data_IF_278576092899
#
_entry.id   IF_278576092899
#
_cell.length_a   1.000
_cell.length_b   1.000
_cell.length_c   1.000
_cell.angle_alpha   90.00
_cell.angle_beta   90.00
_cell.angle_gamma   90.00
#
_symmetry.space_group_name_H-M   'P 1'
#
loop_
_entity.id
_entity.type
_entity.pdbx_description
1 polymer ?
#
# COMPACT_ATOMS: atom_id res chain seq x y z
N UNK A 1 -30.94 16.52 -9.05
CA UNK A 1 -32.28 16.61 -8.72
C UNK A 1 -32.39 14.96 -8.14
N UNK A 2 -32.31 14.90 -7.29
CA UNK A 2 -32.72 13.07 -6.81
C UNK A 2 -34.14 13.74 -5.44
N UNK A 3 -35.23 13.43 -6.22
CA UNK A 3 -36.16 13.93 -5.15
C UNK A 3 -36.83 12.34 -4.55
N UNK A 4 -36.57 12.53 -3.04
CA UNK A 4 -37.01 11.28 -1.86
C UNK A 4 -38.42 10.73 -2.23
N UNK A 5 -38.81 9.64 -2.32
CA UNK A 5 -39.76 9.12 -2.69
C UNK A 5 -40.99 9.14 -1.26
N UNK A 6 -41.92 10.18 -1.77
CA UNK A 6 -42.97 10.19 -0.64
C UNK A 6 -43.58 9.17 0.15
N UNK A 7 -44.10 9.13 0.95
CA UNK A 7 -44.61 8.25 2.11
C UNK A 7 -45.35 7.76 0.52
N UNK A 8 -46.45 7.81 1.12
CA UNK A 8 -47.93 7.89 -0.09
C UNK A 8 -47.39 6.94 -1.06
N UNK A 9 -46.05 6.94 -1.72
CA UNK A 9 -46.03 6.76 -3.05
C UNK A 9 -44.96 5.10 -2.92
N UNK A 10 -44.28 5.44 -1.83
CA UNK A 10 -43.82 4.26 -1.15
C UNK A 10 -44.67 2.90 -1.10
N UNK A 11 -45.89 3.54 -0.01
CA UNK A 11 -46.40 2.39 0.13
C UNK A 11 -47.20 1.79 -0.65
N UNK A 12 -47.66 2.65 -1.42
CA UNK A 12 -48.32 1.89 -2.50
C UNK A 12 -47.72 1.03 -3.38
N UNK A 13 -46.08 1.27 -3.75
CA UNK A 13 -45.03 0.88 -4.05
C UNK A 13 -44.93 -0.56 -3.72
N UNK A 14 -44.97 -0.89 -1.99
CA UNK A 14 -44.52 -1.74 -1.33
C UNK A 14 -45.92 -2.43 -1.21
N UNK A 15 -47.06 -1.99 -1.40
CA UNK A 15 -48.22 -2.70 -1.12
C UNK A 15 -49.06 -3.54 -2.64
N UNK A 16 -48.02 -3.18 -3.44
CA UNK A 16 -48.49 -3.41 -4.52
C UNK A 16 -47.25 -5.01 -4.93
N UNK A 17 -46.45 -5.31 -4.01
CA UNK A 17 -45.72 -6.27 -3.87
C UNK A 17 -44.26 -5.66 -5.22
N UNK A 18 -43.94 -4.35 -6.16
CA UNK A 18 -43.26 -3.90 -6.85
C UNK A 18 -41.81 -4.11 -6.33
N UNK A 19 -41.80 -3.70 -5.25
CA UNK A 19 -40.74 -3.74 -4.71
C UNK A 19 -40.27 -5.13 -3.99
N UNK A 20 -38.93 -5.85 -4.52
CA UNK A 20 -38.79 -6.85 -3.91
C UNK A 20 -38.74 -7.11 -2.75
N UNK A 21 -38.33 -8.10 -1.83
CA UNK A 21 -38.06 -8.66 -0.14
C UNK A 21 -36.90 -7.57 0.18
N UNK A 22 -36.45 -7.25 -0.69
CA UNK A 22 -35.34 -6.04 0.06
C UNK A 22 -35.12 -4.80 0.32
N UNK A 23 -36.98 -4.54 0.39
CA UNK A 23 -37.35 -2.98 0.53
C UNK A 23 -38.08 -3.02 1.67
N UNK A 24 -37.84 -2.73 3.02
CA UNK A 24 -38.60 -2.86 4.03
C UNK A 24 -39.31 -1.12 4.05
N UNK A 25 -40.38 -0.95 4.62
CA UNK A 25 -41.03 0.38 5.24
C UNK A 25 -40.06 1.37 5.78
N UNK A 26 -39.08 0.78 5.99
CA UNK A 26 -38.15 2.24 7.09
C UNK A 26 -37.43 2.75 6.05
N UNK A 27 -36.64 1.81 4.70
CA UNK A 27 -35.37 2.21 4.26
C UNK A 27 -36.12 3.93 3.16
N UNK A 28 -35.43 4.78 3.24
CA UNK A 28 -35.53 5.84 2.47
C UNK A 28 -34.92 4.94 0.89
N UNK A 29 -36.16 5.69 -0.24
CA UNK A 29 -36.70 5.41 -1.22
C UNK A 29 -36.10 7.08 -2.44
N UNK A 30 -34.87 6.95 -3.18
CA UNK A 30 -35.06 6.98 -4.15
C UNK A 30 -35.48 7.45 -5.52
N UNK A 31 -36.33 8.25 -5.90
CA UNK A 31 -35.98 8.08 -7.44
C UNK A 31 -35.82 9.13 -8.00
N UNK A 32 -35.26 8.70 -9.70
CA UNK A 32 -34.32 9.10 -10.65
C UNK A 32 -34.51 8.54 -12.04
N UNK A 33 -34.54 9.06 -13.23
CA UNK A 33 -34.39 8.72 -14.44
C UNK A 33 -33.44 7.42 -14.28
N UNK A 34 -33.90 6.30 -15.12
CA UNK A 34 -33.10 5.31 -15.51
C UNK A 34 -32.41 5.59 -15.51
N UNK A 35 -31.44 6.20 -16.74
CA UNK A 35 -30.60 6.43 -17.35
C UNK A 35 -29.43 6.79 -16.47
N UNK A 36 -30.07 7.59 -15.34
CA UNK A 36 -28.65 8.07 -14.13
C UNK A 36 -28.36 6.86 -13.25
N UNK A 37 -28.89 5.69 -13.36
CA UNK A 37 -28.63 4.71 -12.72
C UNK A 37 -27.90 3.11 -13.11
N UNK A 38 -27.86 3.13 -14.22
CA UNK A 38 -27.79 2.08 -15.16
C UNK A 38 -26.80 0.88 -14.33
N UNK A 39 -25.91 1.48 -13.72
CA UNK A 39 -25.06 0.14 -13.17
C UNK A 39 -25.98 -0.61 -11.56
N UNK A 40 -26.75 0.54 -11.20
CA UNK A 40 -27.65 -0.44 -9.83
C UNK A 40 -29.13 -1.31 -10.76
N UNK A 41 -29.50 -0.35 -11.86
CA UNK A 41 -30.64 -1.35 -12.86
C UNK A 41 -29.99 -2.61 -13.38
N UNK A 42 -28.40 -2.73 -13.77
CA UNK A 42 -27.90 -3.80 -14.67
C UNK A 42 -27.75 -4.74 -13.50
N UNK A 43 -27.24 -4.23 -12.20
CA UNK A 43 -26.93 -5.27 -11.07
C UNK A 43 -28.32 -5.84 -10.22
N UNK A 44 -29.77 -5.61 -10.72
CA UNK A 44 -31.02 -5.95 -10.24
C UNK A 44 -31.45 -5.15 -8.80
N UNK A 45 -30.19 -4.29 -8.61
CA UNK A 45 -30.74 -3.15 -7.64
C UNK A 45 -31.62 -2.26 -7.39
N UNK A 46 -32.45 -2.12 -8.60
CA UNK A 46 -33.10 -0.92 -8.55
C UNK A 46 -34.46 -1.66 -9.28
N UNK A 47 -35.45 -0.64 -8.96
CA UNK A 47 -36.98 -0.76 -9.29
C UNK A 47 -37.27 -0.21 -9.97
N UNK A 48 -37.28 -0.39 -11.23
CA UNK A 48 -37.69 0.21 -12.60
C UNK A 48 -39.15 0.32 -12.77
N UNK A 49 -39.99 1.26 -12.98
CA UNK A 49 -41.32 1.55 -13.61
C UNK A 49 -41.24 3.16 -14.08
N UNK A 50 -42.13 3.11 -15.03
CA UNK A 50 -42.17 4.37 -16.37
C UNK A 50 -41.21 5.04 -16.45
N UNK A 51 -40.21 4.49 -16.78
CA UNK A 51 -38.55 5.32 -17.29
C UNK A 51 -37.89 5.94 -15.93
N UNK A 52 -38.44 5.88 -14.20
CA UNK A 52 -38.16 5.67 -13.29
C UNK A 52 -37.32 4.48 -12.26
N UNK A 53 -35.87 4.84 -12.33
CA UNK A 53 -34.96 3.74 -11.27
C UNK A 53 -35.80 4.75 -9.79
N UNK A 54 -36.14 3.00 -8.73
CA UNK A 54 -36.08 3.69 -7.83
C UNK A 54 -35.12 2.98 -6.67
N UNK A 55 -34.21 3.36 -5.74
CA UNK A 55 -33.46 2.91 -5.37
C UNK A 55 -33.48 3.28 -3.65
N UNK A 56 -32.24 2.35 -2.88
CA UNK A 56 -32.40 2.53 -1.70
C UNK A 56 -30.95 3.48 -1.37
N UNK A 57 -31.29 4.20 0.02
CA UNK A 57 -29.88 5.33 0.12
C UNK A 57 -28.44 4.51 0.21
N UNK A 58 -28.42 3.55 0.03
CA UNK A 58 -27.06 2.65 0.19
C UNK A 58 -26.88 2.32 -1.11
N UNK A 59 -27.47 2.14 -2.25
CA UNK A 59 -27.11 2.34 -3.90
C UNK A 59 -27.10 3.68 -4.66
N UNK A 60 -27.76 4.40 -4.05
CA UNK A 60 -27.34 6.27 -3.95
C UNK A 60 -26.12 6.68 -4.15
N UNK A 61 -25.34 6.15 -2.68
CA UNK A 61 -24.00 6.42 -2.55
C UNK A 61 -23.17 6.16 -3.84
N UNK A 62 -23.13 4.72 -4.48
CA UNK A 62 -22.81 4.28 -5.29
C UNK A 62 -22.91 5.37 -6.83
N UNK A 63 -24.04 5.98 -6.57
CA UNK A 63 -24.77 6.71 -8.14
C UNK A 63 -23.68 7.80 -7.63
N UNK A 64 -23.90 8.42 -6.83
CA UNK A 64 -23.01 10.05 -6.50
C UNK A 64 -21.69 9.66 -6.72
N UNK A 65 -20.90 8.28 -5.84
CA UNK A 65 -19.73 8.51 -5.88
C UNK A 65 -19.03 8.19 -7.34
N UNK A 66 -19.85 7.48 -8.56
CA UNK A 66 -19.56 7.38 -9.78
C UNK A 66 -19.98 8.81 -10.72
N UNK A 67 -20.90 9.79 -10.09
CA UNK A 67 -20.82 10.89 -10.35
C UNK A 67 -20.04 11.88 -10.10
N UNK A 68 -19.62 11.78 -8.89
CA UNK A 68 -18.58 12.98 -9.07
C UNK A 68 -17.18 12.35 -9.31
N UNK A 69 -16.57 10.88 -9.43
CA UNK A 69 -15.40 10.18 -9.90
C UNK A 69 -15.30 10.94 -11.25
N UNK A 70 -16.27 11.05 -12.50
CA UNK A 70 -16.51 11.67 -13.68
C UNK A 70 -16.92 12.68 -13.68
N UNK A 71 -17.12 13.77 -12.82
CA UNK A 71 -16.84 15.40 -12.70
C UNK A 71 -15.41 15.76 -12.16
N UNK A 72 -14.86 14.76 -11.40
CA UNK A 72 -13.70 15.11 -10.87
C UNK A 72 -12.92 14.91 -11.85
N UNK A 73 -12.83 13.46 -12.53
CA UNK A 73 -11.61 13.71 -13.75
C UNK A 73 -12.00 14.55 -15.35
N UNK A 74 -13.24 15.00 -15.60
CA UNK A 74 -13.26 16.14 -16.17
C UNK A 74 -12.87 17.33 -15.54
N UNK A 75 -13.39 17.88 -14.83
CA UNK A 75 -12.54 18.85 -14.61
C UNK A 75 -10.83 18.94 -14.05
N UNK A 76 -9.93 18.10 -13.46
CA UNK A 76 -8.65 17.37 -13.75
C UNK A 76 -8.09 17.27 -15.22
N UNK A 77 -9.36 16.90 -15.92
CA UNK A 77 -8.80 16.89 -17.53
C UNK A 77 -8.79 18.30 -18.34
N UNK A 78 -9.65 19.23 -17.87
CA UNK A 78 -9.69 20.38 -18.30
C UNK A 78 -8.86 21.31 -17.46
N UNK A 79 -8.59 20.98 -16.39
CA UNK A 79 -7.31 22.03 -15.37
C UNK A 79 -5.88 21.44 -16.15
N UNK A 80 -5.76 20.21 -16.53
CA UNK A 80 -4.46 19.78 -16.95
C UNK A 80 -4.20 20.72 -18.63
N UNK A 81 -5.31 20.74 -19.16
CA UNK A 81 -5.49 21.67 -20.42
C UNK A 81 -5.04 23.08 -20.51
N UNK A 82 -5.68 23.47 -19.52
CA UNK A 82 -5.18 25.07 -19.00
C UNK A 82 -4.31 24.87 -18.50
N UNK A 83 -3.34 24.12 -17.44
CA UNK A 83 -2.50 24.11 -16.82
C UNK A 83 -0.67 25.11 -17.84
N UNK A 84 -1.18 25.07 -18.68
CA UNK A 84 0.03 25.69 -20.31
C UNK A 84 -0.32 27.09 -19.65
N UNK A 85 -1.23 27.80 -19.77
CA UNK A 85 -1.95 28.68 -19.15
C UNK A 85 -1.37 29.49 -17.82
N UNK A 86 -1.52 28.42 -16.70
CA UNK A 86 -1.03 28.75 -15.53
C UNK A 86 0.61 28.89 -15.43
N UNK A 87 1.20 28.47 -16.24
CA UNK A 87 2.96 28.36 -16.45
C UNK A 87 3.05 29.73 -16.47
N UNK A 88 2.35 30.38 -16.79
CA UNK A 88 2.79 32.03 -16.88
C UNK A 88 3.22 32.33 -15.65
N UNK A 89 1.72 32.10 -14.69
CA UNK A 89 2.13 32.26 -12.89
C UNK A 89 3.00 31.50 -12.06
N UNK A 90 4.28 31.96 -12.49
CA UNK A 90 5.49 31.15 -12.00
C UNK A 90 5.26 30.46 -10.28
N UNK A 91 4.80 31.16 -9.46
CA UNK A 91 4.20 30.99 -8.19
C UNK A 91 2.94 30.12 -7.37
N UNK A 92 2.55 29.38 -8.51
CA UNK A 92 1.63 28.56 -7.97
C UNK A 92 1.97 27.30 -8.03
N UNK A 93 2.88 26.95 -9.13
CA UNK A 93 3.57 25.58 -9.82
C UNK A 93 4.80 25.39 -8.56
N UNK A 94 5.54 26.49 -7.70
CA UNK A 94 6.74 25.79 -6.66
C UNK A 94 5.06 25.11 -5.14
N UNK A 95 4.64 26.37 -5.37
CA UNK A 95 3.41 25.76 -3.97
C UNK A 95 2.64 24.51 -4.01
N UNK A 96 2.37 23.99 -5.46
CA UNK A 96 1.43 22.68 -5.82
C UNK A 96 2.83 21.70 -5.80
N UNK A 97 3.64 21.90 -6.09
CA UNK A 97 5.06 20.93 -6.56
C UNK A 97 5.48 20.88 -4.44
N UNK A 98 5.12 22.05 -3.89
CA UNK A 98 5.67 21.71 -2.36
C UNK A 98 4.62 20.88 -1.77
N UNK A 99 2.83 21.33 -1.87
CA UNK A 99 1.88 20.45 -1.64
C UNK A 99 2.26 18.73 -2.18
N UNK A 100 2.11 18.76 -3.20
CA UNK A 100 2.92 17.23 -3.86
C UNK A 100 3.99 16.75 -3.35
N UNK A 101 5.03 17.18 -2.87
CA UNK A 101 6.16 17.53 -2.18
C UNK A 101 6.28 16.90 -0.45
N UNK A 102 5.54 17.70 -0.07
CA UNK A 102 4.92 17.36 1.20
C UNK A 102 4.07 16.37 1.48
N UNK A 103 2.91 15.74 0.35
CA UNK A 103 2.53 14.65 0.79
C UNK A 103 3.40 13.52 0.31
N UNK A 104 4.05 13.58 -0.80
CA UNK A 104 5.49 12.61 -0.68
C UNK A 104 6.32 12.60 0.65
N UNK A 105 6.45 13.84 0.98
CA UNK A 105 7.03 13.86 2.41
C UNK A 105 6.91 13.48 3.65
N UNK A 106 5.36 13.18 3.60
CA UNK A 106 5.10 12.35 4.57
C UNK A 106 5.22 10.72 4.07
N UNK A 107 5.08 10.64 3.01
CA UNK A 107 6.44 9.12 2.25
C UNK A 107 7.63 8.95 2.52
N UNK A 108 8.26 10.39 2.69
CA UNK A 108 9.90 10.47 2.84
C UNK A 108 10.17 10.54 3.91
N UNK A 109 9.36 11.08 5.26
CA UNK A 109 9.24 11.40 6.26
C UNK A 109 9.54 9.71 7.01
N UNK A 110 8.52 9.21 6.36
CA UNK A 110 8.30 7.96 6.87
C UNK A 110 10.02 6.89 6.72
N UNK A 111 10.11 7.19 5.26
CA UNK A 111 11.42 6.51 4.76
C UNK A 111 12.97 7.04 5.40
N UNK A 112 13.21 8.48 5.91
CA UNK A 112 14.16 8.69 6.82
C UNK A 112 13.68 8.57 8.31
N UNK A 113 13.01 8.02 8.95
CA UNK A 113 12.86 7.14 9.88
C UNK A 113 14.04 6.17 10.22
N UNK A 114 14.07 5.55 8.86
CA UNK A 114 14.80 4.28 8.33
C UNK A 114 16.46 4.71 8.01
N UNK A 115 16.41 5.84 7.93
CA UNK A 115 17.96 6.60 8.09
C UNK A 115 18.44 7.64 8.71
N UNK A 116 18.01 6.67 10.00
CA UNK A 116 19.11 8.02 10.76
C UNK A 116 20.30 7.42 10.70
N UNK A 117 21.43 8.38 11.11
CA UNK A 117 22.75 8.59 10.60
C UNK A 117 22.94 7.11 11.48
N UNK A 118 24.09 6.27 10.91
CA UNK A 118 24.09 4.80 12.23
C UNK A 118 23.19 3.73 12.63
N UNK A 119 21.95 3.75 12.23
CA UNK A 119 21.10 2.54 12.18
C UNK A 119 21.69 1.30 10.81
N UNK A 120 22.59 0.60 11.14
CA UNK A 120 22.39 -0.41 10.34
C UNK A 120 22.05 -1.75 10.92
N UNK A 121 21.26 -2.57 9.50
CA UNK A 121 20.38 -3.76 10.17
C UNK A 121 21.89 -5.12 9.76
N UNK A 122 22.22 -5.52 10.61
CA UNK A 122 23.46 -6.32 9.84
C UNK A 122 22.46 -7.97 9.94
N UNK A 123 23.35 -8.81 8.99
CA UNK A 123 22.37 -9.92 8.82
C UNK A 123 22.11 -10.76 10.13
N UNK A 124 22.83 -10.97 10.82
CA UNK A 124 22.76 -11.38 12.52
C UNK A 124 22.22 -10.91 13.81
N UNK A 125 21.14 -9.63 13.37
CA UNK A 125 20.05 -9.19 13.63
C UNK A 125 18.97 -9.89 12.87
N UNK A 126 19.04 -9.95 11.93
CA UNK A 126 17.61 -10.75 11.18
C UNK A 126 16.65 -11.82 11.92
N UNK A 127 17.20 -12.21 12.20
CA UNK A 127 16.40 -13.48 13.21
C UNK A 127 15.56 -13.18 14.13
N UNK A 128 16.12 -12.06 15.40
CA UNK A 128 15.47 -11.27 16.35
C UNK A 128 14.42 -10.21 15.38
N UNK A 129 15.07 -9.33 14.60
CA UNK A 129 13.87 -8.71 13.59
C UNK A 129 12.83 -9.03 13.33
N UNK A 130 12.81 -10.40 12.56
CA UNK A 130 11.90 -11.00 12.11
C UNK A 130 10.68 -11.51 13.12
N UNK A 131 10.98 -12.43 14.25
CA UNK A 131 10.43 -12.51 15.48
C UNK A 131 9.07 -11.19 16.15
N UNK A 132 10.34 -9.85 16.01
CA UNK A 132 9.87 -8.72 16.67
C UNK A 132 8.93 -7.55 15.59
N UNK A 133 9.76 -7.72 14.68
CA UNK A 133 9.26 -6.33 13.81
C UNK A 133 8.69 -6.62 12.00
N UNK A 134 9.05 -7.55 12.13
CA UNK A 134 8.66 -8.17 10.52
C UNK A 134 7.41 -8.23 10.19
N UNK A 135 6.28 -7.75 9.40
CA UNK A 135 5.21 -8.24 9.04
C UNK A 135 4.69 -9.50 8.22
N UNK A 136 3.81 -10.22 8.81
CA UNK A 136 3.50 -11.88 8.63
C UNK A 136 4.12 -12.08 6.98
N UNK A 137 3.98 -11.18 6.04
CA UNK A 137 4.71 -11.92 4.94
C UNK A 137 5.80 -11.94 4.48
N UNK A 138 6.49 -10.86 5.31
CA UNK A 138 8.14 -11.02 5.39
C UNK A 138 8.97 -11.91 6.26
N UNK A 139 7.84 -12.41 7.61
CA UNK A 139 8.25 -13.55 8.38
C UNK A 139 8.47 -14.39 8.24
N UNK A 140 7.10 -14.61 7.17
CA UNK A 140 6.92 -16.35 6.39
C UNK A 140 7.77 -16.57 5.39
N UNK A 141 8.47 -15.28 4.29
CA UNK A 141 9.62 -15.72 3.67
C UNK A 141 10.62 -15.82 4.59
N UNK A 142 11.20 -15.27 5.38
CA UNK A 142 12.46 -15.65 6.69
C UNK A 142 12.36 -16.98 6.81
N UNK A 143 11.59 -17.16 7.81
CA UNK A 143 11.01 -18.64 8.14
C UNK A 143 11.36 -19.61 6.97
N UNK A 144 10.63 -19.53 6.28
CA UNK A 144 11.26 -20.63 5.21
C UNK A 144 12.28 -20.55 4.63
N UNK A 145 13.45 -18.98 4.07
CA UNK A 145 14.30 -19.00 3.87
C UNK A 145 15.36 -19.83 5.04
N UNK A 146 15.19 -19.57 6.61
CA UNK A 146 16.02 -20.17 7.46
C UNK A 146 15.96 -22.23 7.63
N UNK A 147 14.46 -22.53 6.80
CA UNK A 147 14.14 -23.99 7.01
C UNK A 147 14.50 -24.75 5.24
N UNK A 148 14.55 -23.63 4.45
CA UNK A 148 14.68 -24.37 2.81
C UNK A 148 16.23 -24.14 2.44
N UNK A 149 17.01 -23.05 2.80
CA UNK A 149 18.25 -22.50 2.73
C UNK A 149 18.28 -22.10 1.23
N UNK A 150 16.93 -20.99 0.65
CA UNK A 150 16.53 -21.48 -0.94
C UNK A 150 15.37 -20.42 -0.95
N UNK A 151 15.00 -19.72 -1.61
CA UNK A 151 14.06 -18.48 -1.81
C UNK A 151 13.31 -18.89 -3.69
N UNK A 152 12.52 -19.01 -4.21
CA UNK A 152 11.97 -18.81 -5.71
C UNK A 152 11.99 -17.20 -5.93
N UNK A 153 12.00 -16.75 -7.02
CA UNK A 153 12.13 -15.57 -7.64
C UNK A 153 11.46 -14.69 -7.22
N UNK A 154 9.99 -14.19 -7.26
CA UNK A 154 9.46 -13.80 -6.27
C UNK A 154 9.49 -13.45 -4.54
N UNK A 155 10.16 -14.90 -4.02
CA UNK A 155 10.06 -14.41 -2.61
C UNK A 155 11.23 -14.02 -2.49
N UNK A 156 12.28 -14.04 -3.19
CA UNK A 156 13.99 -13.35 -3.56
C UNK A 156 13.82 -11.68 -3.57
N UNK A 157 13.01 -11.04 -4.33
CA UNK A 157 12.93 -10.10 -5.37
C UNK A 157 12.49 -9.41 -3.73
N UNK A 158 10.54 -10.08 -3.36
CA UNK A 158 10.17 -9.15 -2.22
C UNK A 158 11.08 -9.25 -1.08
N UNK A 159 11.60 -10.00 -0.69
CA UNK A 159 12.53 -10.29 0.80
C UNK A 159 13.37 -8.95 0.76
N UNK A 160 14.18 -9.28 -0.40
CA UNK A 160 15.49 -8.61 -0.94
C UNK A 160 15.34 -7.34 -1.04
N UNK A 161 14.68 -6.33 -1.65
CA UNK A 161 13.98 -5.11 -1.32
C UNK A 161 13.39 -5.03 0.07
N UNK A 162 12.86 -5.67 0.45
CA UNK A 162 12.48 -5.00 1.87
C UNK A 162 13.95 -5.10 2.49
N UNK A 163 14.33 -5.74 2.74
CA UNK A 163 15.72 -5.80 3.80
C UNK A 163 16.55 -4.96 3.49
N UNK A 164 16.81 -4.52 2.09
CA UNK A 164 17.38 -3.36 1.83
C UNK A 164 16.53 -1.94 2.23
N UNK A 165 15.43 -1.69 2.18
CA UNK A 165 14.67 -0.91 2.62
C UNK A 165 14.76 -0.63 4.06
N UNK A 166 14.77 -1.74 5.09
CA UNK A 166 15.22 -1.54 6.52
C UNK A 166 16.54 -1.55 6.93
N UNK A 167 17.06 -1.09 5.76
CA UNK A 167 19.32 -0.90 6.25
C UNK A 167 20.00 -1.93 5.97
N UNK A 168 19.50 -2.71 5.54
CA UNK A 168 20.86 -3.74 5.27
C UNK A 168 21.57 -3.63 4.05
N UNK A 169 22.83 -3.79 3.89
CA UNK A 169 23.75 -3.01 3.12
C UNK A 169 24.20 -4.27 2.00
N UNK A 170 24.41 -3.50 0.77
CA UNK A 170 24.84 -4.38 -0.24
C UNK A 170 25.34 -5.52 -0.14
N UNK A 171 26.21 -5.98 0.81
CA UNK A 171 27.57 -6.14 0.94
C UNK A 171 27.43 -7.30 1.72
N UNK A 172 26.68 -6.61 2.87
CA UNK A 172 26.04 -7.74 4.14
C UNK A 172 24.47 -8.52 3.54
N UNK A 173 24.22 -8.00 2.79
CA UNK A 173 22.73 -8.84 1.84
C UNK A 173 23.48 -10.09 0.72
N UNK A 174 24.51 -10.16 0.14
CA UNK A 174 25.36 -10.83 -0.35
C UNK A 174 25.88 -11.46 0.51
N UNK A 175 26.67 -11.12 1.32
CA UNK A 175 26.79 -12.53 2.73
C UNK A 175 25.71 -12.93 2.85
N UNK A 176 24.73 -12.74 3.63
CA UNK A 176 23.42 -13.36 4.24
C UNK A 176 22.78 -14.28 3.58
N UNK A 177 22.72 -14.11 1.98
CA UNK A 177 22.32 -14.59 0.85
C UNK A 177 22.98 -15.68 0.63
N UNK A 178 24.48 -16.02 0.33
CA UNK A 178 25.57 -16.60 0.30
C UNK A 178 25.55 -17.69 1.51
N UNK A 179 25.51 -17.33 2.31
CA UNK A 179 25.46 -17.98 3.92
C UNK A 179 24.43 -19.29 3.54
N UNK A 180 23.37 -18.91 3.22
CA UNK A 180 22.13 -19.12 3.65
C UNK A 180 21.81 -20.16 1.94
N UNK A 181 22.19 -19.77 1.21
CA UNK A 181 22.28 -20.64 -0.02
C UNK A 181 23.43 -21.53 -0.18
N UNK A 182 24.27 -21.68 0.18
CA UNK A 182 25.20 -22.42 0.18
C UNK A 182 24.87 -23.98 0.74
N UNK A 183 24.45 -23.94 1.44
CA UNK A 183 24.02 -25.00 2.33
C UNK A 183 23.08 -26.04 1.25
N UNK A 184 22.36 -25.53 0.03
CA UNK A 184 22.04 -25.90 -1.31
C UNK A 184 22.53 -26.34 -2.55
N UNK A 185 23.64 -25.37 -2.43
CA UNK A 185 23.73 -24.96 -4.08
C UNK A 185 25.82 -24.59 -3.55
N UNK A 186 26.27 -24.42 -4.73
CA UNK A 186 27.69 -24.61 -4.28
C UNK A 186 27.85 -22.93 -4.57
N UNK A 187 28.96 -22.11 -3.62
CA UNK A 187 29.31 -21.24 -4.01
C UNK A 187 29.39 -20.17 -5.31
N UNK A 188 29.98 -20.96 -5.97
CA UNK A 188 30.02 -20.26 -7.91
C UNK A 188 28.92 -20.51 -8.28
N UNK A 189 27.70 -21.30 -7.92
CA UNK A 189 26.68 -21.12 -8.67
C UNK A 189 25.84 -19.82 -7.95
N UNK A 190 26.34 -19.63 -6.70
CA UNK A 190 25.39 -18.43 -6.18
C UNK A 190 26.10 -17.32 -6.96
N UNK A 191 27.23 -16.89 -6.76
CA UNK A 191 28.41 -15.91 -7.67
C UNK A 191 27.70 -15.69 -9.03
N UNK A 192 27.34 -16.99 -9.81
CA UNK A 192 26.98 -16.63 -11.45
C UNK A 192 25.40 -16.45 -11.11
N UNK A 193 24.34 -16.95 -10.57
CA UNK A 193 22.79 -17.25 -10.55
C UNK A 193 22.38 -16.06 -10.26
N UNK A 194 22.51 -15.29 -8.83
CA UNK A 194 22.52 -14.68 -7.94
C UNK A 194 22.53 -13.11 -7.86
N UNK A 195 24.19 -12.97 -7.89
CA UNK A 195 24.83 -12.19 -7.14
C UNK A 195 24.84 -11.02 -7.79
N UNK A 196 24.34 -11.15 -9.06
CA UNK A 196 23.92 -9.96 -10.27
C UNK A 196 22.78 -9.66 -9.83
N UNK A 197 21.64 -10.40 -9.37
CA UNK A 197 20.14 -10.17 -9.34
C UNK A 197 20.19 -9.18 -7.85
N UNK A 198 21.19 -9.29 -6.85
CA UNK A 198 20.86 -8.51 -5.53
C UNK A 198 21.54 -7.38 -5.49
N UNK A 199 22.89 -6.92 -6.52
CA UNK A 199 23.63 -5.97 -7.14
C UNK A 199 22.35 -5.04 -8.01
N UNK A 200 22.17 -5.85 -8.92
CA UNK A 200 20.32 -5.12 -9.38
C UNK A 200 19.95 -4.62 -8.47
N UNK A 201 18.96 -4.90 -7.76
CA UNK A 201 18.27 -4.50 -6.38
C UNK A 201 18.76 -3.41 -6.26
N UNK A 202 20.18 -3.20 -5.81
CA UNK A 202 20.88 -1.96 -4.96
C UNK A 202 21.35 -0.85 -6.08
N UNK A 203 20.49 -1.23 -7.24
CA UNK A 203 21.13 -0.09 -8.48
C UNK A 203 22.49 0.59 -8.68
N UNK A 204 23.19 -0.96 -8.65
CA UNK A 204 24.62 -1.17 -8.78
C UNK A 204 24.71 -1.71 -10.29
N UNK A 205 23.96 -2.14 -11.10
CA UNK A 205 23.53 -3.14 -12.12
C UNK A 205 22.80 -2.11 -12.96
N UNK A 206 22.84 -2.49 -14.49
CA UNK A 206 22.17 -2.25 -15.17
C UNK A 206 21.71 -0.65 -15.26
N UNK A 207 20.46 -0.33 -15.68
CA UNK A 207 19.92 1.22 -15.73
C UNK A 207 20.44 2.03 -14.20
N UNK A 208 21.36 1.62 -13.32
CA UNK A 208 21.22 1.88 -12.13
C UNK A 208 19.98 2.50 -11.65
N UNK A 209 18.65 2.07 -11.34
CA UNK A 209 17.62 2.67 -10.93
C UNK A 209 17.46 1.84 -9.78
N UNK A 210 17.83 2.69 -8.42
CA UNK A 210 17.18 2.42 -7.29
C UNK A 210 16.02 1.68 -6.83
N UNK A 211 15.63 0.22 -6.79
CA UNK A 211 14.83 -0.50 -6.88
C UNK A 211 13.79 -0.13 -5.12
N UNK A 212 12.68 0.05 -5.48
CA UNK A 212 11.67 0.28 -4.22
C UNK A 212 10.87 -1.11 -3.61
N UNK A 213 10.86 -1.13 -1.96
CA UNK A 213 10.16 -2.29 -2.03
C UNK A 213 8.70 -2.27 -2.40
N UNK A 214 7.91 -3.72 -2.41
CA UNK A 214 6.77 -3.67 -2.88
C UNK A 214 5.79 -2.74 -1.70
N UNK A 215 4.44 -2.53 -2.31
CA UNK A 215 3.41 -2.25 -1.47
C UNK A 215 2.67 -3.00 -0.75
N UNK A 216 1.95 -3.13 0.09
CA UNK A 216 0.86 -4.07 0.24
C UNK A 216 -0.15 -4.30 -0.67
N UNK A 217 -0.68 -3.00 -1.58
CA UNK A 217 -1.22 -3.04 -2.64
C UNK A 217 -0.65 -3.99 -3.40
N UNK A 218 0.64 -4.16 -3.98
CA UNK A 218 1.35 -4.43 -4.83
C UNK A 218 1.34 -5.98 -5.05
N UNK A 219 1.83 -6.44 -3.53
CA UNK A 219 2.20 -7.85 -3.19
C UNK A 219 0.53 -8.76 -3.02
N UNK A 220 -0.37 -7.54 -2.56
CA UNK A 220 -1.83 -8.66 -2.69
C UNK A 220 -2.23 -8.63 -4.36
N UNK A 221 -2.03 -7.54 -5.18
CA UNK A 221 -2.65 -7.22 -6.56
C UNK A 221 -2.22 -8.25 -7.65
N UNK A 222 -0.66 -8.55 -7.00
CA UNK A 222 0.57 -9.42 -7.79
C UNK A 222 0.38 -10.92 -8.44
N UNK A 223 1.44 -11.13 -8.62
CA UNK A 223 1.30 -12.80 -9.38
C UNK A 223 0.59 -13.90 -7.75
N UNK A 224 -0.56 -13.86 -7.95
CA UNK A 224 -0.54 -15.17 -6.36
C UNK A 224 0.65 -16.45 -6.13
N UNK A 225 0.76 -16.69 -5.48
CA UNK A 225 2.04 -17.70 -4.63
C UNK A 225 1.31 -18.90 -5.76
N UNK A 226 2.07 -20.00 -5.67
CA UNK A 226 2.37 -21.19 -6.21
C UNK A 226 2.11 -22.00 -5.04
N UNK A 227 1.95 -23.24 -4.80
CA UNK A 227 1.97 -24.33 -4.06
C UNK A 227 3.86 -24.47 -3.10
N UNK A 228 4.39 -23.96 -3.96
CA UNK A 228 5.54 -23.95 -3.47
C UNK A 228 6.64 -22.38 -3.51
N UNK A 229 5.90 -21.77 -3.55
CA UNK A 229 6.52 -20.50 -3.22
C UNK A 229 5.69 -19.62 -2.13
N UNK A 230 6.89 -18.98 -1.41
CA UNK A 230 6.58 -18.17 -0.23
C UNK A 230 6.30 -16.96 -0.13
N UNK A 231 6.03 -16.15 -1.21
CA UNK A 231 5.76 -14.64 -1.21
C UNK A 231 3.95 -14.45 -1.55
N UNK A 232 4.22 -13.52 -1.39
CA UNK A 232 2.28 -12.92 -1.21
C UNK A 232 2.08 -12.44 0.53
N UNK A 233 0.91 -11.95 0.36
CA UNK A 233 0.07 -11.73 1.77
C UNK A 233 -0.62 -13.01 2.46
N UNK A 234 -0.22 -13.16 3.49
CA UNK A 234 -0.90 -14.36 4.51
C UNK A 234 -2.43 -14.16 4.11
N UNK A 235 -2.50 -13.25 3.98
CA UNK A 235 -3.95 -13.04 4.78
C UNK A 235 -4.70 -13.05 3.26
N UNK A 236 -3.96 -12.71 2.00
CA UNK A 236 -4.81 -13.14 1.22
C UNK A 236 -4.88 -14.50 0.32
N UNK A 237 -3.36 -15.42 0.88
CA UNK A 237 -3.24 -15.99 0.12
C UNK A 237 -2.66 -17.53 0.73
N UNK A 238 -3.25 -17.84 1.94
CA UNK A 238 -2.95 -18.91 3.17
C UNK A 238 -5.12 -18.91 2.75
N UNK A 239 -5.02 -20.45 3.31
CA UNK A 239 -6.69 -20.73 3.52
C UNK A 239 -6.19 -20.46 5.17
N UNK A 240 -7.55 -19.82 5.82
CA UNK A 240 -7.94 -20.09 6.84
C UNK A 240 -7.57 -21.00 7.98
N UNK A 241 -6.95 -22.52 7.57
CA UNK A 241 -6.86 -23.43 8.65
C UNK A 241 -5.17 -22.99 8.56
N UNK A 242 -4.57 -22.72 7.15
CA UNK A 242 -3.09 -22.71 7.70
C UNK A 242 -2.83 -21.00 8.01
N UNK A 243 -3.91 -19.83 7.94
CA UNK A 243 -3.76 -18.78 8.78
C UNK A 243 -3.88 -18.66 9.79
N UNK A 244 -4.99 -19.42 10.82
CA UNK A 244 -5.06 -19.52 11.98
C UNK A 244 -3.65 -20.68 12.53
N UNK A 245 -2.97 -21.67 11.87
CA UNK A 245 -1.63 -21.99 12.11
C UNK A 245 -0.83 -21.17 12.46
N UNK A 246 -0.56 -20.26 11.33
CA UNK A 246 0.50 -19.20 11.27
C UNK A 246 0.30 -18.10 12.56
N UNK A 247 -0.84 -17.96 12.82
CA UNK A 247 -1.17 -17.38 13.88
C UNK A 247 -1.07 -17.47 15.30
N UNK A 248 -1.30 -18.42 15.22
CA UNK A 248 -1.24 -19.43 17.04
C UNK A 248 0.24 -19.59 17.26
N UNK A 249 1.08 -19.84 15.66
CA UNK A 249 2.61 -20.34 15.77
C UNK A 249 3.38 -18.60 16.29
N UNK A 250 2.73 -17.94 16.23
CA UNK A 250 2.84 -16.31 16.21
C UNK A 250 2.18 -16.03 17.85
N UNK A 251 2.11 -16.36 18.76
CA UNK A 251 1.72 -16.52 19.41
C UNK A 251 0.22 -15.16 20.22
N UNK A 252 -0.71 -15.57 19.17
CA UNK A 252 -1.68 -14.68 18.71
C UNK A 252 -2.64 -14.92 19.37
N UNK A 253 -3.31 -14.62 20.57
CA UNK A 253 -4.78 -15.29 21.69
C UNK A 253 -5.87 -15.75 20.19
N UNK A 254 -6.42 -16.72 20.49
CA UNK A 254 -7.77 -17.60 19.66
C UNK A 254 -8.69 -16.46 19.37
N UNK A 255 -9.47 -15.51 20.65
CA UNK A 255 -9.97 -14.48 20.51
C UNK A 255 -9.42 -13.37 19.38
N UNK A 256 -8.11 -12.83 19.24
CA UNK A 256 -7.40 -12.08 18.09
C UNK A 256 -7.62 -12.53 17.18
N UNK A 257 -7.16 -13.75 16.79
CA UNK A 257 -7.31 -14.49 16.01
C UNK A 257 -8.78 -14.72 14.64
N UNK A 258 -9.76 -15.18 15.86
CA UNK A 258 -11.31 -14.96 15.20
C UNK A 258 -11.37 -13.75 14.39
N UNK A 259 -10.99 -12.63 14.90
CA UNK A 259 -11.17 -11.46 14.70
C UNK A 259 -10.37 -10.88 13.40
N UNK A 260 -9.68 -11.14 13.53
CA UNK A 260 -8.50 -11.35 12.31
C UNK A 260 -9.05 -12.09 10.92
N UNK A 261 -9.44 -13.12 11.28
CA UNK A 261 -10.40 -14.14 10.48
C UNK A 261 -11.38 -13.58 9.93
N UNK A 262 -12.08 -13.12 10.13
CA UNK A 262 -13.80 -12.16 10.30
C UNK A 262 -13.59 -11.12 8.84
N UNK A 263 -12.07 -9.96 9.32
CA UNK A 263 -11.69 -9.30 8.98
C UNK A 263 -11.39 -9.66 6.99
N UNK A 264 -10.35 -10.89 7.34
CA UNK A 264 -9.76 -11.50 6.15
C UNK A 264 -11.47 -12.25 5.25
N UNK A 265 -12.47 -12.52 5.74
CA UNK A 265 -13.91 -13.13 4.92
C UNK A 265 -13.84 -12.04 4.39
N UNK A 266 -14.56 -10.60 5.08
CA UNK A 266 -14.65 -9.05 4.37
C UNK A 266 -13.45 -9.07 3.49
N UNK A 267 -12.48 -9.93 2.81
CA UNK A 267 -11.46 -9.24 2.03
C UNK A 267 -10.59 -8.26 2.41
N UNK A 268 -10.69 -7.49 3.65
CA UNK A 268 -10.25 -6.51 4.23
C UNK A 268 -8.44 -6.53 4.33
N UNK A 269 -7.44 -6.80 3.59
CA UNK A 269 -6.35 -7.96 4.31
C UNK A 269 -5.53 -6.84 4.91
N UNK A 270 -5.51 -5.58 4.38
CA UNK A 270 -4.61 -4.98 4.96
C UNK A 270 -5.48 -4.13 6.69
N UNK A 271 -6.68 -4.35 6.22
CA UNK A 271 -7.09 -4.28 8.05
C UNK A 271 -6.55 -5.31 9.09
N UNK A 272 -6.51 -6.94 8.05
CA UNK A 272 -6.33 -7.75 9.02
C UNK A 272 -5.01 -7.41 9.43
N UNK A 273 -3.91 -7.17 8.45
CA UNK A 273 -2.74 -6.75 8.74
C UNK A 273 -2.30 -5.59 10.10
N UNK A 274 -3.15 -4.76 9.96
CA UNK A 274 -2.84 -4.19 11.01
C UNK A 274 -3.52 -4.56 12.15
N UNK A 275 -4.63 -4.81 12.18
CA UNK A 275 -5.41 -5.95 13.80
C UNK A 275 -4.27 -7.00 13.93
N UNK A 276 -3.26 -7.65 13.14
CA UNK A 276 -2.30 -7.98 13.67
C UNK A 276 -1.20 -7.51 14.49
N UNK A 277 -1.11 -6.10 13.63
CA UNK A 277 0.10 -5.44 14.39
C UNK A 277 -0.28 -5.11 15.86
N UNK A 278 -1.53 -5.08 16.08
CA UNK A 278 -2.23 -4.63 17.37
C UNK A 278 -1.54 -5.41 18.34
N UNK A 279 -3.12 -6.41 18.17
CA UNK A 279 -2.48 -8.05 18.53
C UNK A 279 -0.99 -8.17 18.94
N UNK A 280 -0.18 -7.83 18.36
CA UNK A 280 1.00 -8.41 18.62
C UNK A 280 1.71 -7.64 19.12
N UNK A 281 1.91 -6.55 19.38
CA UNK A 281 2.62 -5.09 20.27
C UNK A 281 1.82 -5.00 21.18
N UNK A 282 0.33 -5.26 21.35
CA UNK A 282 -0.66 -5.05 22.39
C UNK A 282 -0.76 -3.43 22.13
N UNK A 283 -0.88 -3.09 21.33
CA UNK A 283 -0.55 -1.03 20.79
C UNK A 283 -1.80 -0.62 19.93
N UNK A 284 -3.01 -0.12 20.48
CA UNK A 284 -3.65 -0.45 19.34
C UNK A 284 -3.17 0.95 18.48
N UNK A 285 -3.73 0.92 17.02
CA UNK A 285 -3.68 1.98 16.08
C UNK A 285 -4.39 3.08 15.93
N UNK A 286 -4.11 4.32 15.79
CA UNK A 286 -4.95 5.26 15.73
C UNK A 286 -6.10 5.07 14.68
N UNK A 287 -7.26 5.55 15.24
CA UNK A 287 -8.71 4.94 14.57
C UNK A 287 -9.34 4.80 12.67
N UNK A 288 -8.29 5.43 12.08
CA UNK A 288 -8.44 5.97 10.96
C UNK A 288 -6.93 5.16 9.93
N UNK A 289 -5.84 4.49 10.84
CA UNK A 289 -4.49 4.62 10.22
C UNK A 289 -4.32 3.04 9.64
N UNK A 290 -4.52 2.61 8.80
CA UNK A 290 -4.01 1.40 8.42
C UNK A 290 -2.65 0.83 7.80
N UNK A 291 -2.20 -0.02 7.78
CA UNK A 291 -0.82 -0.25 7.21
C UNK A 291 -0.65 -0.69 5.79
N UNK A 292 -0.23 0.31 5.36
CA UNK A 292 -0.41 -0.28 3.61
C UNK A 292 1.07 -0.53 2.69
N UNK A 293 1.96 -0.86 3.73
CA UNK A 293 3.20 -1.15 3.42
C UNK A 293 4.10 -2.09 4.39
N UNK A 294 5.05 -3.04 4.16
CA UNK A 294 5.83 -4.05 5.00
C UNK A 294 6.66 -3.01 5.49
N UNK A 295 7.50 -2.29 5.05
CA UNK A 295 8.41 -1.44 5.65
C UNK A 295 8.17 -0.59 6.61
N UNK A 296 6.42 -0.05 6.65
CA UNK A 296 5.93 1.09 7.47
C UNK A 296 5.69 -0.11 8.74
N UNK A 297 5.05 -1.23 8.52
CA UNK A 297 5.27 -2.18 9.88
C UNK A 297 6.11 -2.61 10.28
N UNK A 298 7.26 -2.36 10.07
CA UNK A 298 8.65 -2.54 10.51
C UNK A 298 8.83 -1.25 11.41
N UNK A 299 9.01 -0.59 10.85
CA UNK A 299 9.55 1.10 11.31
C UNK A 299 8.67 1.13 12.59
N UNK A 300 7.17 0.76 12.54
CA UNK A 300 5.92 1.38 13.66
C UNK A 300 6.69 0.26 14.46
N UNK A 301 6.57 -0.90 14.42
CA UNK A 301 7.17 -2.04 15.37
C UNK A 301 8.08 -1.65 16.51
N UNK A 302 9.43 -0.92 15.32
CA UNK A 302 10.98 -0.50 15.70
C UNK A 302 10.57 0.58 16.57
N UNK A 303 9.57 1.41 16.42
CA UNK A 303 9.48 3.01 16.80
C UNK A 303 8.68 2.36 18.02
N UNK A 304 7.70 1.57 18.25
CA UNK A 304 6.96 1.21 19.29
C UNK A 304 7.94 0.43 20.62
N UNK A 305 9.05 -0.31 19.96
CA UNK A 305 10.14 -0.75 21.08
C UNK A 305 11.04 -0.20 21.49
N UNK A 306 11.40 0.92 20.36
CA UNK A 306 12.38 2.17 21.24
C UNK A 306 11.95 3.00 21.89
N UNK A 307 10.58 3.03 22.31
CA UNK A 307 9.97 3.99 22.51
C UNK A 307 9.69 3.71 24.24
N UNK A 308 9.53 2.44 23.94
CA UNK A 308 9.19 1.31 25.56
C UNK A 308 7.83 2.02 26.07
N UNK A 309 6.81 1.62 26.27
CA UNK A 309 5.53 1.24 26.95
C UNK A 309 4.83 2.82 27.37
N UNK A 310 4.65 3.92 26.82
CA UNK A 310 4.04 5.22 26.93
C UNK A 310 3.99 6.13 25.75
N UNK A 311 2.89 6.81 25.74
CA UNK A 311 2.44 7.87 24.41
C UNK A 311 3.27 9.19 24.65
N UNK A 312 4.51 9.44 23.43
CA UNK A 312 4.50 10.60 23.03
C UNK A 312 3.17 11.18 22.57
N UNK A 313 2.37 12.16 22.98
CA UNK A 313 1.95 13.68 23.18
C UNK A 313 2.69 14.31 22.43
N UNK A 314 2.54 14.27 21.06
CA UNK A 314 3.31 15.56 20.16
C UNK A 314 2.57 17.01 21.22
N UNK A 315 3.02 17.48 21.78
CA UNK A 315 2.91 18.89 22.12
C UNK A 315 3.79 19.97 21.10
N UNK A 316 3.03 20.41 20.70
CA UNK A 316 3.76 21.62 19.58
C UNK A 316 4.47 22.31 20.37
N UNK A 317 5.30 22.67 20.78
CA UNK A 317 6.35 23.98 21.20
C UNK A 317 6.66 24.98 19.89
N UNK A 318 5.58 25.94 19.66
CA UNK A 318 5.89 27.12 18.96
C UNK A 318 6.79 27.87 19.70
N UNK A 319 8.11 27.10 19.31
CA UNK A 319 9.10 29.03 19.48
C UNK A 319 9.16 29.83 18.06
N UNK A 320 8.53 30.97 18.35
CA UNK A 320 8.67 32.22 17.46
C UNK A 320 10.35 32.38 17.54
N UNK A 321 11.25 31.95 16.54
CA UNK A 321 12.13 33.36 16.83
C UNK A 321 12.38 34.05 15.18
N UNK A 322 12.42 35.02 15.50
CA UNK A 322 12.35 35.97 14.39
C UNK A 322 13.97 36.08 14.05
N UNK A 323 13.91 36.25 12.56
CA UNK A 323 15.29 36.09 11.68
C UNK A 323 15.31 37.32 10.62
N UNK A 324 15.97 38.24 11.20
CA UNK A 324 16.04 39.60 10.34
C UNK A 324 17.56 39.09 9.32
N UNK A 325 16.94 39.59 7.72
CA UNK A 325 17.91 39.47 7.21
C UNK A 325 19.33 39.83 6.73
N UNK A 326 20.63 39.23 6.58
CA UNK A 326 21.42 40.10 6.59
C UNK A 326 22.59 39.56 5.09
N UNK A 327 22.21 40.63 4.35
CA UNK A 327 22.91 40.40 3.03
C UNK A 327 24.13 40.58 2.69
N UNK A 328 25.15 39.07 2.48
CA UNK A 328 26.12 39.41 1.71
C UNK A 328 26.37 38.39 0.42
N UNK A 329 26.86 39.17 -0.25
CA UNK A 329 26.90 39.49 -2.32
C UNK A 329 28.27 38.54 -2.60
N UNK A 330 27.55 37.04 -3.32
CA UNK A 330 28.83 36.64 -4.75
C UNK A 330 29.97 36.29 -4.59
N UNK A 331 29.90 35.50 -5.86
CA UNK A 331 29.60 34.57 -7.07
C UNK A 331 29.37 33.49 -7.28
N UNK A 332 28.22 33.52 -8.10
CA UNK A 332 28.18 33.32 -9.37
C UNK A 332 29.61 32.51 -10.56
N UNK A 333 29.72 31.18 -10.25
CA UNK A 333 30.14 30.50 -12.09
C UNK A 333 29.16 29.13 -12.73
N UNK A 334 29.12 29.60 -13.96
CA UNK A 334 28.29 29.33 -14.98
C UNK A 334 28.75 27.80 -15.81
N UNK A 335 27.60 27.14 -15.60
CA UNK A 335 28.05 26.10 -16.94
C UNK A 335 26.61 25.62 -17.36
N UNK A 336 26.75 25.84 -18.57
CA UNK A 336 25.24 25.71 -19.39
C UNK A 336 25.10 24.50 -19.77
N UNK A 337 23.73 23.46 -20.28
CA UNK A 337 23.61 23.07 -21.08
C UNK A 337 23.55 20.86 -21.20
N UNK A 338 22.90 20.86 -21.12
CA UNK A 338 22.08 20.66 -22.33
C UNK A 338 20.86 19.64 -22.02
N UNK A 339 19.65 19.99 -22.04
CA UNK A 339 18.22 18.87 -22.39
C UNK A 339 17.85 18.30 -23.62
N UNK A 340 17.98 17.37 -23.56
CA UNK A 340 17.76 16.39 -24.81
C UNK A 340 16.30 15.58 -24.07
N UNK A 341 15.41 15.69 -25.14
CA UNK A 341 14.12 15.42 -24.79
C UNK A 341 13.74 13.80 -25.80
N UNK A 342 12.61 13.09 -25.93
CA UNK A 342 11.95 12.50 -26.57
C UNK A 342 12.27 10.91 -25.96
N UNK A 343 10.88 10.04 -25.24
CA UNK A 343 9.97 9.53 -25.95
C UNK A 343 10.34 8.43 -26.29
N UNK A 344 9.89 7.24 -26.28
CA UNK A 344 8.97 6.04 -26.90
C UNK A 344 9.21 4.61 -25.68
N UNK A 345 7.66 4.51 -25.67
CA UNK A 345 7.56 3.09 -25.26
C UNK A 345 8.19 2.10 -26.13
N UNK A 346 8.60 1.11 -25.27
CA UNK A 346 8.40 -0.40 -26.11
C UNK A 346 8.31 -1.30 -24.86
N UNK A 347 6.97 -2.31 -25.22
CA UNK A 347 6.96 -3.09 -24.09
C UNK A 347 6.62 -4.31 -24.85
N UNK A 348 7.95 -5.62 -25.00
CA UNK A 348 8.60 -6.40 -24.93
C UNK A 348 10.21 -6.96 -24.54
N UNK A 349 9.91 -7.32 -23.42
CA UNK A 349 11.21 -8.50 -23.15
C UNK A 349 10.52 -9.01 -21.97
N UNK A 350 9.66 -9.79 -21.82
CA UNK A 350 9.04 -10.76 -20.87
C UNK A 350 9.06 -12.52 -20.93
N UNK A 351 9.28 -12.60 -22.44
CA UNK A 351 9.29 -13.99 -22.76
C UNK A 351 10.18 -14.65 -23.13
N UNK A 352 11.38 -14.25 -22.46
CA UNK A 352 12.79 -15.32 -22.80
C UNK A 352 13.10 -15.51 -21.17
N UNK A 353 12.64 -15.95 -19.99
CA UNK A 353 13.23 -16.04 -19.09
C UNK A 353 12.69 -17.78 -18.34
N UNK A 354 12.05 -18.51 -19.56
CA UNK A 354 11.77 -20.05 -18.97
C UNK A 354 12.74 -21.25 -19.92
N UNK A 355 14.14 -20.95 -18.82
CA UNK A 355 14.40 -22.27 -18.84
C UNK A 355 15.62 -22.53 -17.96
#
# INVERSE_FOLDING_TARGET
NFDSVDKSEKDALIKAKKLGFMYTAELTLFKLPFEEALDVVKSRNAYVNDGYAYISATAMVSIIVYKFQLELAQALATLFVRLSELNEERRLLPLIDNIYNMSLNKKKLLDAASRRPGYHVTPEMLDDLSKQSFPPCMQNIHETLRSNHHLKHFGRLHYGLFLKSIGLSMEDALKFFREEFINKITPERFQRDYSYNIRYNYGKEGKKVDMSAYSCAKIIGGCAPQSSDTHGCPFRHFDIQNLRKMLTRYDISENEIDEIVAIVEEKQYMKACSKYFEAKHKFPLQSDEFIYHPNQFYRESRRLLASGSSPIRDEIKNDENECTPNVAEVPMESTTENAETTSIVDESHIEEMKE
#
